data_IF_481591592651
#
_entry.id   IF_481591592651
#
_cell.length_a   1.000
_cell.length_b   1.000
_cell.length_c   1.000
_cell.angle_alpha   90.00
_cell.angle_beta   90.00
_cell.angle_gamma   90.00
#
_symmetry.space_group_name_H-M   'P 1'
#
loop_
_entity.id
_entity.type
_entity.pdbx_description
1 polymer ?
#
# COMPACT_ATOMS: atom_id res chain seq x y z
N UNK A 1 11.60 -3.52 -6.96
CA UNK A 1 10.57 -4.81 -7.11
C UNK A 1 11.20 -6.37 -6.18
N UNK A 2 10.44 -6.93 -6.11
CA UNK A 2 10.98 -8.08 -5.13
C UNK A 2 10.11 -8.90 -5.38
N UNK A 3 8.87 -9.01 -6.67
CA UNK A 3 7.80 -10.07 -7.35
C UNK A 3 6.64 -9.69 -7.82
N UNK A 4 6.47 -11.00 -8.04
CA UNK A 4 4.91 -10.70 -9.38
C UNK A 4 3.99 -10.81 -8.71
N UNK A 5 2.30 -10.60 -8.81
CA UNK A 5 0.77 -10.85 -8.56
C UNK A 5 1.09 -12.72 -9.48
N UNK A 6 0.85 -13.31 -8.66
CA UNK A 6 0.27 -14.68 -9.18
C UNK A 6 -1.02 -14.96 -9.18
N UNK A 7 -1.60 -14.38 -8.35
CA UNK A 7 -3.40 -14.61 -8.20
C UNK A 7 -3.99 -13.49 -7.44
N UNK A 8 -4.49 -13.21 -7.71
CA UNK A 8 -5.70 -12.22 -6.86
C UNK A 8 -7.00 -12.97 -6.34
N UNK A 9 -7.45 -12.54 -5.05
CA UNK A 9 -8.17 -13.14 -4.16
C UNK A 9 -9.21 -12.11 -3.21
N UNK A 10 -9.85 -11.23 -3.78
CA UNK A 10 -10.80 -9.97 -3.20
C UNK A 10 -9.36 -9.25 -2.38
N UNK A 11 -9.68 -9.53 -1.37
CA UNK A 11 -8.37 -8.16 -0.71
C UNK A 11 -7.05 -8.72 -0.51
N UNK A 12 -6.71 -10.09 -0.44
CA UNK A 12 -5.71 -10.86 -0.30
C UNK A 12 -4.88 -11.07 -1.92
N UNK A 13 -3.82 -11.15 -1.91
CA UNK A 13 -2.43 -10.94 -3.40
C UNK A 13 -1.93 -12.05 -3.22
N UNK A 14 -1.62 -13.33 -3.91
CA UNK A 14 -0.69 -14.10 -4.11
C UNK A 14 0.36 -13.96 -4.68
N UNK A 15 1.44 -13.97 -4.27
CA UNK A 15 2.87 -13.39 -5.13
C UNK A 15 3.70 -14.40 -5.28
N UNK A 16 4.26 -14.77 -6.50
CA UNK A 16 5.31 -15.30 -7.30
C UNK A 16 7.06 -14.57 -7.30
N UNK A 17 7.79 -15.82 -7.13
CA UNK A 17 9.25 -15.17 -7.42
C UNK A 17 9.82 -14.13 -6.43
N UNK A 18 9.06 -14.19 -5.38
CA UNK A 18 9.46 -12.92 -4.48
C UNK A 18 10.50 -13.07 -3.82
N UNK A 19 11.58 -12.52 -3.43
CA UNK A 19 13.06 -12.10 -3.14
C UNK A 19 13.23 -10.91 -2.01
N UNK A 20 13.74 -11.08 -0.84
CA UNK A 20 14.43 -10.45 0.01
C UNK A 20 13.36 -9.38 0.57
N UNK A 21 12.35 -10.14 0.51
CA UNK A 21 10.75 -9.81 1.72
C UNK A 21 10.60 -10.76 3.16
N UNK A 22 10.33 -9.56 4.20
CA UNK A 22 9.99 -10.01 5.28
C UNK A 22 8.51 -10.27 5.64
N UNK A 23 8.31 -10.97 6.85
CA UNK A 23 6.98 -10.77 7.14
C UNK A 23 6.62 -9.45 7.60
N UNK A 24 5.40 -9.15 7.89
CA UNK A 24 5.04 -7.80 7.84
C UNK A 24 5.10 -6.27 7.07
N UNK A 25 6.65 -6.44 6.08
CA UNK A 25 6.85 -5.79 5.16
C UNK A 25 5.42 -5.37 4.45
N UNK A 26 5.77 -3.43 4.70
CA UNK A 26 4.71 -2.88 3.73
C UNK A 26 5.44 -2.92 2.13
N UNK A 27 4.26 -3.19 1.03
CA UNK A 27 4.67 -3.20 -0.22
C UNK A 27 3.77 -2.40 -0.47
N UNK A 28 4.08 -2.40 -1.99
CA UNK A 28 2.98 -1.85 -3.27
C UNK A 28 3.12 -2.66 -4.36
N UNK A 29 1.82 -2.63 -4.79
CA UNK A 29 1.18 -3.70 -5.64
C UNK A 29 0.96 -3.03 -7.05
N UNK A 30 1.54 -3.25 -7.99
CA UNK A 30 1.03 -2.51 -9.34
C UNK A 30 1.55 -1.60 -9.59
N UNK A 31 0.92 -1.12 -10.79
CA UNK A 31 1.55 0.28 -11.12
C UNK A 31 0.36 0.91 -10.87
N UNK A 32 -0.75 0.92 -9.94
CA UNK A 32 -0.89 2.37 -9.24
C UNK A 32 -0.17 1.82 -7.92
N UNK A 33 0.45 1.14 -7.80
CA UNK A 33 1.14 0.87 -6.42
C UNK A 33 0.40 1.04 -5.04
N UNK A 34 -0.96 -0.03 -5.24
CA UNK A 34 -1.63 -0.32 -4.41
C UNK A 34 -0.76 -0.70 -2.73
N UNK A 35 -1.03 -0.09 -1.57
CA UNK A 35 -0.89 -0.05 0.06
C UNK A 35 -0.87 -1.34 0.29
N UNK A 36 0.06 -2.46 0.49
CA UNK A 36 -0.48 -3.87 1.41
C UNK A 36 0.42 -4.06 2.19
N UNK A 37 0.78 -5.07 2.77
CA UNK A 37 1.34 -5.75 4.02
C UNK A 37 1.73 -7.50 3.87
N UNK A 38 2.94 -7.71 3.66
CA UNK A 38 3.19 -9.17 3.23
C UNK A 38 2.64 -10.45 4.85
N UNK A 39 1.78 -10.63 5.01
CA UNK A 39 0.82 -11.61 6.11
C UNK A 39 1.81 -13.18 5.81
N UNK A 40 2.14 -13.67 4.91
CA UNK A 40 2.67 -15.45 4.63
C UNK A 40 3.77 -15.03 3.99
N UNK A 41 4.52 -15.69 4.31
CA UNK A 41 5.58 -16.12 3.70
C UNK A 41 5.82 -17.80 3.30
N UNK A 42 6.19 -18.08 2.22
CA UNK A 42 6.70 -19.80 1.62
C UNK A 42 7.04 -19.81 0.74
N UNK A 43 8.99 -19.76 0.71
CA UNK A 43 9.64 -20.13 -0.01
C UNK A 43 9.71 -18.94 -0.80
N UNK A 44 9.65 -18.88 -2.34
CA UNK A 44 9.63 -17.55 -3.44
C UNK A 44 7.96 -17.13 -3.05
N UNK A 45 7.34 -17.61 -2.69
CA UNK A 45 5.84 -17.18 -2.54
C UNK A 45 5.43 -16.62 -1.24
N UNK A 46 4.78 -15.25 -1.16
CA UNK A 46 4.01 -14.65 -0.70
C UNK A 46 2.60 -14.28 -0.71
N UNK A 47 1.84 -14.26 0.60
CA UNK A 47 -0.01 -13.80 0.52
C UNK A 47 0.77 -12.21 1.36
N UNK A 48 -0.20 -11.02 0.27
CA UNK A 48 0.20 -9.99 0.94
C UNK A 48 -1.26 -9.71 1.11
N UNK A 49 -2.02 -8.67 2.34
CA UNK A 49 -3.28 -7.95 2.46
C UNK A 49 -3.32 -6.96 1.78
N UNK A 50 -3.73 -6.49 0.56
CA UNK A 50 -3.70 -5.18 0.39
C UNK A 50 -4.85 -4.20 0.88
N UNK A 51 -5.05 -3.06 1.19
CA UNK A 51 -5.78 -2.33 1.95
C UNK A 51 -6.55 -1.44 1.04
N UNK A 52 -6.37 -1.47 -0.19
CA UNK A 52 -7.25 -0.71 -1.14
C UNK A 52 -7.84 -1.88 -2.14
N UNK A 53 -8.69 -1.22 -2.80
CA UNK A 53 -9.40 -1.86 -4.10
C UNK A 53 -8.28 -2.57 -4.76
N UNK A 54 -8.20 -3.89 -5.47
CA UNK A 54 -7.62 -4.75 -6.04
C UNK A 54 -8.50 -4.33 -7.06
N UNK A 55 -10.16 -3.90 -7.51
CA UNK A 55 -10.25 -4.11 -9.04
C UNK A 55 -8.94 -3.31 -10.18
N UNK A 56 -9.08 -4.33 -10.92
CA UNK A 56 -8.18 -3.93 -12.02
C UNK A 56 -6.93 -4.28 -12.13
N UNK A 57 -6.24 -5.31 -10.76
CA UNK A 57 -5.19 -5.91 -10.58
C UNK A 57 -5.17 -7.21 -11.21
N UNK A 58 -3.94 -7.18 -12.20
CA UNK A 58 -4.09 -8.89 -13.04
C UNK A 58 -2.62 -9.73 -12.42
N UNK A 59 -2.44 -11.11 -12.38
CA UNK A 59 -1.43 -11.60 -12.37
C UNK A 59 -0.09 -11.02 -13.73
N UNK A 60 1.04 -11.46 -13.03
CA UNK A 60 1.47 -10.34 -13.68
C UNK A 60 2.38 -9.11 -13.34
N UNK A 61 1.82 -8.33 -12.23
CA UNK A 61 1.61 -7.25 -12.10
C UNK A 61 2.80 -7.22 -11.24
N UNK A 62 3.64 -5.81 -10.97
CA UNK A 62 5.01 -5.76 -10.14
C UNK A 62 4.64 -5.68 -8.83
N UNK A 63 5.06 -6.20 -7.64
CA UNK A 63 5.35 -5.40 -6.32
C UNK A 63 6.58 -5.06 -5.73
N UNK A 64 6.20 -4.14 -5.06
CA UNK A 64 7.46 -3.25 -4.40
C UNK A 64 7.71 -3.74 -3.05
N UNK A 65 8.65 -3.34 -2.29
CA UNK A 65 8.59 -3.21 -0.96
C UNK A 65 9.40 -2.10 -1.18
N UNK A 66 8.96 -1.76 0.33
CA UNK A 66 9.45 -0.81 1.09
C UNK A 66 10.40 -0.72 1.97
N UNK A 67 11.12 -2.00 2.56
CA UNK A 67 11.58 -2.90 3.33
C UNK A 67 11.75 -2.24 4.77
N UNK A 68 10.27 -1.80 4.94
CA UNK A 68 9.83 -1.58 6.33
C UNK A 68 8.86 -2.15 6.38
N UNK A 69 8.41 -1.93 8.34
CA UNK A 69 6.80 -2.62 8.40
C UNK A 69 6.04 -1.47 8.01
N UNK A 70 4.34 -1.57 8.05
CA UNK A 70 3.56 -0.54 7.90
C UNK A 70 3.77 0.92 9.17
N UNK A 71 3.94 1.43 9.00
CA UNK A 71 4.75 2.67 10.36
C UNK A 71 3.99 4.09 10.09
N UNK A 72 3.76 4.61 11.24
CA UNK A 72 2.93 5.93 11.10
C UNK A 72 4.06 6.99 11.61
N UNK A 73 3.95 8.36 11.65
CA UNK A 73 4.31 9.60 11.24
C UNK A 73 4.10 9.99 12.45
N UNK A 74 4.65 10.24 13.71
CA UNK A 74 4.79 11.44 14.84
C UNK A 74 5.23 12.62 14.71
N UNK A 75 4.76 13.35 14.94
CA UNK A 75 5.43 15.05 15.13
C UNK A 75 4.11 15.94 14.96
N UNK A 76 4.17 17.35 15.01
CA UNK A 76 4.01 17.92 14.91
C UNK A 76 2.63 18.19 13.86
N UNK A 77 1.85 18.73 13.09
CA UNK A 77 0.52 18.80 12.74
C UNK A 77 -0.51 17.39 12.41
N UNK A 78 0.02 16.51 13.46
CA UNK A 78 -0.65 15.66 13.89
C UNK A 78 -2.44 15.55 14.35
N UNK A 79 -2.01 16.66 15.49
CA UNK A 79 -3.22 17.24 16.26
C UNK A 79 -4.05 17.82 14.97
N UNK A 80 -5.88 17.23 15.22
CA UNK A 80 -6.48 18.16 14.24
C UNK A 80 -6.82 17.94 13.07
N UNK A 81 -6.07 16.83 12.63
CA UNK A 81 -5.94 16.48 10.90
C UNK A 81 -6.59 15.01 10.74
N UNK A 82 -7.29 14.92 10.32
CA UNK A 82 -8.32 13.45 9.49
C UNK A 82 -7.70 13.06 8.80
N UNK A 83 -7.47 11.59 9.27
CA UNK A 83 -6.85 10.45 8.66
C UNK A 83 -7.59 9.38 7.79
N UNK A 84 -7.13 8.75 6.76
CA UNK A 84 -7.89 7.33 6.81
C UNK A 84 -6.77 6.53 7.57
N UNK A 85 -7.21 5.18 7.23
CA UNK A 85 -6.52 4.14 7.70
C UNK A 85 -5.04 3.65 7.82
N UNK A 86 -4.54 4.70 6.67
CA UNK A 86 -2.86 4.61 6.80
C UNK A 86 -2.20 5.55 6.65
N UNK A 87 -3.12 6.27 7.64
CA UNK A 87 -2.54 7.85 7.92
C UNK A 87 -2.18 8.66 6.86
N UNK A 88 -3.29 8.92 6.04
CA UNK A 88 -3.28 9.67 4.43
C UNK A 88 -4.36 11.29 4.88
N UNK A 89 -4.11 12.35 4.93
CA UNK A 89 -4.90 13.08 5.17
C UNK A 89 -5.82 13.55 4.66
N UNK A 90 -7.27 13.02 5.24
CA UNK A 90 -8.31 12.96 3.69
C UNK A 90 -8.42 14.76 3.27
N UNK A 91 -8.69 15.79 4.19
CA UNK A 91 -8.61 16.47 3.55
C UNK A 91 -7.78 17.52 2.72
N UNK A 92 -5.90 17.09 2.97
CA UNK A 92 -5.30 16.66 1.46
C UNK A 92 -5.50 16.67 0.45
N UNK A 93 -6.01 15.16 0.48
CA UNK A 93 -6.01 14.39 -0.35
C UNK A 93 -7.32 14.94 -1.08
N UNK A 94 -8.26 15.39 -0.62
CA UNK A 94 -9.55 16.34 -1.36
C UNK A 94 -9.01 17.45 -1.80
N UNK A 95 -8.45 18.18 -1.17
CA UNK A 95 -7.80 19.24 -2.05
C UNK A 95 -7.02 19.28 -2.83
N UNK A 96 -5.98 18.28 -3.18
CA UNK A 96 -5.32 18.20 -4.19
C UNK A 96 -5.91 17.41 -5.46
N UNK A 97 -6.72 16.53 -5.06
CA UNK A 97 -7.10 15.61 -6.12
C UNK A 97 -8.58 16.15 -6.37
N UNK A 98 -9.08 17.39 -6.61
CA UNK A 98 -10.16 18.51 -6.66
C UNK A 98 -11.07 17.42 -6.85
N UNK A 99 -11.75 16.57 -6.12
CA UNK A 99 -12.70 15.28 -6.21
C UNK A 99 -13.44 14.98 -4.86
N UNK A 100 -14.66 15.11 -4.79
CA UNK A 100 -15.56 14.03 -3.70
C UNK A 100 -14.74 12.73 -3.24
N UNK A 101 -14.33 11.56 -4.75
CA UNK A 101 -14.28 10.67 -4.42
C UNK A 101 -12.77 10.23 -3.99
N UNK A 102 -11.80 9.46 -3.21
CA UNK A 102 -10.52 9.22 -2.87
C UNK A 102 -10.41 7.50 -3.82
N UNK A 103 -9.11 7.98 -5.03
CA UNK A 103 -8.58 7.43 -5.77
C UNK A 103 -7.77 6.09 -5.41
N UNK A 104 -7.94 5.24 -5.91
CA UNK A 104 -6.72 4.29 -5.53
C UNK A 104 -5.41 4.30 -5.57
N UNK A 105 -4.51 3.86 -5.24
CA UNK A 105 -2.91 4.35 -5.11
C UNK A 105 -2.54 5.91 -4.62
N UNK A 106 -3.37 7.02 -4.17
CA UNK A 106 -2.60 7.90 -3.88
C UNK A 106 -1.51 7.88 -2.92
N UNK A 107 -0.97 8.44 -2.97
CA UNK A 107 0.18 8.82 -2.18
C UNK A 107 0.30 9.93 -1.22
N UNK A 108 0.31 10.27 -0.05
CA UNK A 108 0.41 11.64 0.39
C UNK A 108 1.23 11.71 1.77
N UNK A 109 2.07 12.65 2.24
CA UNK A 109 2.58 12.59 3.48
C UNK A 109 1.68 12.60 4.47
N UNK A 110 2.06 11.81 5.80
CA UNK A 110 1.23 11.90 6.48
C UNK A 110 1.08 13.30 7.54
N UNK A 111 2.01 13.74 7.93
CA UNK A 111 2.43 15.53 8.38
C UNK A 111 2.63 16.16 7.04
N UNK A 112 2.10 17.94 7.49
CA UNK A 112 2.34 19.09 6.48
C UNK A 112 4.08 18.78 6.55
N UNK A 113 4.50 19.16 5.61
CA UNK A 113 6.29 19.74 5.07
C UNK A 113 6.48 21.13 5.18
N UNK A 114 5.28 21.98 5.05
CA UNK A 114 5.52 23.36 4.82
C UNK A 114 5.40 24.04 6.35
#
# INVERSE_FOLDING_TARGET
MIGTVAKVIGPVVHAKGVTKARMLDLVEVGEEHLVGEIVKLEGDRAAIQVYEDTTGLAPGANIYSAGVPLSVELGPGLLGTIYDGIQRPLEAIRSTSNSQYIRKGIHMPALDRQ
#
